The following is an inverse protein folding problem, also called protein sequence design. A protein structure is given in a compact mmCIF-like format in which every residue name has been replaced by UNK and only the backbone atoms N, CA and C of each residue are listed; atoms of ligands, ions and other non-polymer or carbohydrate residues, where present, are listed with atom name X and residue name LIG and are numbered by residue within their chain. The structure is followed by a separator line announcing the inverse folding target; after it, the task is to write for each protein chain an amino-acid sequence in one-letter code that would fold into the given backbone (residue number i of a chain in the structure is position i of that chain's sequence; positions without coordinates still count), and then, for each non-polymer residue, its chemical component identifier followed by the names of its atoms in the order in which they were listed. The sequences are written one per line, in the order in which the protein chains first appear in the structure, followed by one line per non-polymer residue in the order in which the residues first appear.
data_IF_587713305135
#
_entry.id   IF_587713305135
#
_cell.length_a   1.000
_cell.length_b   1.000
_cell.length_c   1.000
_cell.angle_alpha   90.00
_cell.angle_beta   90.00
_cell.angle_gamma   90.00
#
_symmetry.space_group_name_H-M   'P 1'
#
loop_
_entity.id
_entity.type
_entity.pdbx_description
1 polymer ?
#
# COMPACT_ATOMS: atom_id res chain seq x y z
N UNK A 1 -5.96 17.92 -14.01
CA UNK A 1 -5.39 17.87 -12.88
C UNK A 1 -5.58 16.45 -12.59
N UNK A 2 -4.95 16.03 -11.76
CA UNK A 2 -5.11 14.39 -11.21
C UNK A 2 -5.79 14.51 -9.61
N UNK A 3 -7.12 14.21 -9.93
CA UNK A 3 -8.04 14.28 -8.86
C UNK A 3 -8.10 12.67 -8.32
N UNK A 4 -7.51 12.75 -6.91
CA UNK A 4 -7.82 11.59 -6.17
C UNK A 4 -6.89 11.39 -4.93
N UNK A 5 -6.71 10.09 -4.16
CA UNK A 5 -5.56 9.82 -3.07
C UNK A 5 -4.60 9.10 -4.16
N UNK A 6 -3.29 9.43 -3.77
CA UNK A 6 -2.29 8.93 -4.21
C UNK A 6 -1.67 7.98 -3.40
N UNK A 7 -1.72 6.81 -3.67
CA UNK A 7 -1.02 5.63 -2.89
C UNK A 7 0.15 5.39 -3.56
N UNK A 8 0.85 4.48 -2.52
CA UNK A 8 2.40 4.19 -2.57
C UNK A 8 2.58 2.50 -1.72
N UNK A 9 2.97 1.46 -2.31
CA UNK A 9 3.16 0.32 -1.26
C UNK A 9 4.67 -0.28 -2.14
N UNK A 10 5.94 -0.39 -1.32
CA UNK A 10 6.96 -0.07 -1.40
C UNK A 10 7.30 -1.38 -0.42
N UNK A 11 8.03 -2.26 -1.26
CA UNK A 11 8.30 -3.89 0.33
C UNK A 11 9.46 -4.60 -0.73
N UNK A 12 10.51 -4.58 0.36
CA UNK A 12 11.80 -5.79 0.24
C UNK A 12 11.66 -6.65 0.70
N UNK A 13 12.18 -8.11 -0.02
CA UNK A 13 12.25 -9.23 0.53
C UNK A 13 14.06 -9.59 0.47
N UNK A 14 13.74 -10.35 1.78
CA UNK A 14 15.79 -10.81 1.68
C UNK A 14 15.58 -11.46 0.55
N UNK A 15 14.38 -12.62 0.33
CA UNK A 15 15.12 -13.75 -0.81
C UNK A 15 13.88 -13.89 -2.01
N UNK A 16 14.23 -14.04 -3.50
CA UNK A 16 12.91 -14.03 -4.35
C UNK A 16 11.69 -15.27 -3.84
N UNK A 17 12.26 -16.02 -3.04
CA UNK A 17 11.14 -17.28 -2.63
C UNK A 17 10.38 -16.74 -1.97
N UNK A 18 10.50 -15.61 -0.94
CA UNK A 18 9.68 -14.79 -0.07
C UNK A 18 8.77 -13.98 -0.57
N UNK A 19 9.06 -13.22 -2.10
CA UNK A 19 8.36 -12.49 -2.72
C UNK A 19 6.95 -13.88 -3.42
N UNK A 20 7.44 -15.16 -3.84
CA UNK A 20 6.34 -15.29 -4.14
C UNK A 20 5.64 -16.40 -2.67
N UNK A 21 5.99 -16.47 -1.99
CA UNK A 21 5.33 -16.83 -0.55
C UNK A 21 4.07 -15.74 -0.10
N UNK A 22 4.95 -14.87 -0.56
CA UNK A 22 3.97 -13.43 0.34
C UNK A 22 2.54 -13.24 -0.40
N UNK A 23 2.93 -13.95 -2.07
CA UNK A 23 1.38 -13.67 -2.78
C UNK A 23 0.74 -14.88 -2.27
N UNK A 24 1.00 -15.49 -1.71
CA UNK A 24 -0.13 -16.57 -1.33
C UNK A 24 -0.50 -16.57 -0.10
N UNK A 25 -0.30 -15.34 0.73
CA UNK A 25 -0.73 -14.94 2.05
C UNK A 25 -2.18 -14.46 1.69
N UNK A 26 -3.25 -14.93 2.58
CA UNK A 26 -4.52 -14.96 2.99
C UNK A 26 -4.73 -13.44 3.70
N UNK A 27 -5.18 -12.29 3.11
CA UNK A 27 -5.16 -10.76 3.46
C UNK A 27 -5.83 -10.96 4.79
N UNK A 28 -7.01 -11.39 5.28
CA UNK A 28 -7.77 -11.50 6.41
C UNK A 28 -7.11 -11.97 7.87
N UNK A 29 -6.25 -12.85 7.41
CA UNK A 29 -5.19 -13.80 8.59
C UNK A 29 -4.32 -12.96 8.98
N UNK A 30 -4.41 -11.41 8.79
CA UNK A 30 -3.11 -10.77 9.10
C UNK A 30 -4.08 -9.99 9.99
N UNK A 31 -5.23 -9.93 10.47
CA UNK A 31 -5.95 -9.10 11.07
C UNK A 31 -5.64 -9.71 12.59
N UNK A 32 -5.31 -10.67 12.88
CA UNK A 32 -4.92 -10.71 14.42
C UNK A 32 -3.22 -10.49 14.82
N UNK A 33 -2.48 -10.15 13.61
CA UNK A 33 -1.26 -9.79 13.56
C UNK A 33 -1.40 -8.65 14.29
N UNK A 34 -2.48 -7.70 13.52
CA UNK A 34 -2.47 -6.00 13.44
C UNK A 34 -3.37 -5.51 14.55
N UNK A 35 -4.18 -6.49 15.39
CA UNK A 35 -4.91 -5.96 16.64
C UNK A 35 -4.30 -5.31 17.74
N UNK A 36 -3.33 -5.47 18.02
CA UNK A 36 -2.37 -5.26 19.23
C UNK A 36 -1.42 -4.00 18.19
N UNK A 37 -1.67 -3.45 17.06
CA UNK A 37 -0.44 -2.47 16.87
C UNK A 37 -0.97 -0.81 17.11
N UNK A 38 -0.67 0.37 17.57
CA UNK A 38 -1.17 1.05 17.77
C UNK A 38 -1.88 1.96 16.51
N UNK A 39 -2.97 2.48 16.46
CA UNK A 39 -3.60 2.89 15.82
C UNK A 39 -4.19 2.28 14.71
N UNK A 40 -3.94 0.74 15.05
CA UNK A 40 -5.05 -0.11 13.70
C UNK A 40 -6.45 -0.24 13.59
N UNK A 41 -6.61 -0.34 15.20
CA UNK A 41 -8.23 -0.27 15.43
C UNK A 41 -8.87 1.11 15.29
N UNK A 42 -8.00 1.93 14.53
CA UNK A 42 -8.73 3.37 14.28
C UNK A 42 -9.04 2.94 12.55
N UNK A 43 -8.16 2.02 11.98
CA UNK A 43 -8.33 2.05 10.61
C UNK A 43 -9.12 0.61 10.48
N UNK A 44 -9.48 -0.19 11.14
CA UNK A 44 -10.20 -1.64 11.28
C UNK A 44 -11.71 -1.12 11.91
N UNK A 45 -12.03 -0.36 11.35
CA UNK A 45 -13.47 0.16 12.33
C UNK A 45 -14.73 -0.77 11.23
N UNK A 46 -14.37 -1.78 10.94
CA UNK A 46 -15.00 -2.54 10.00
C UNK A 46 -15.07 -2.40 8.30
N UNK A 47 -14.29 -1.32 7.84
CA UNK A 47 -14.00 -1.37 6.71
C UNK A 47 -13.07 -2.37 6.18
N UNK A 48 -13.39 -3.52 6.03
CA UNK A 48 -13.33 -5.05 5.50
C UNK A 48 -14.21 -4.62 4.11
N UNK A 49 -14.44 -3.78 3.57
CA UNK A 49 -16.01 -3.86 2.37
C UNK A 49 -15.38 -4.68 1.18
N UNK A 50 -14.08 -4.23 0.89
CA UNK A 50 -13.41 -5.33 -0.40
C UNK A 50 -12.72 -6.72 0.33
N UNK A 51 -13.35 -7.17 1.59
CA UNK A 51 -12.91 -8.42 1.53
C UNK A 51 -14.40 -8.86 2.38
N UNK A 52 -14.95 -9.58 1.43
CA UNK A 52 -16.26 -10.24 2.06
C UNK A 52 -17.09 -10.78 0.90
N UNK A 53 -18.47 -11.08 1.05
CA UNK A 53 -19.52 -11.32 0.24
C UNK A 53 -20.43 -10.96 -0.52
N UNK A 54 -19.78 -9.29 -0.89
CA UNK A 54 -20.11 -7.87 -1.49
C UNK A 54 -20.02 -8.01 -3.01
N UNK A 55 -21.04 -7.86 -4.18
CA UNK A 55 -20.53 -7.83 -5.50
C UNK A 55 -19.69 -7.14 -5.93
N UNK A 56 -18.45 -6.15 -5.10
CA UNK A 56 -17.11 -5.49 -5.95
C UNK A 56 -15.92 -6.45 -5.09
N UNK A 57 -16.52 -7.14 -3.77
CA UNK A 57 -15.24 -7.55 -3.16
C UNK A 57 -14.68 -8.86 -3.61
N UNK A 58 -13.10 -9.08 -3.27
CA UNK A 58 -12.29 -9.91 -3.53
C UNK A 58 -13.03 -11.01 -2.27
N UNK A 59 -12.45 -12.42 -2.44
CA UNK A 59 -13.65 -13.57 -1.19
C UNK A 59 -12.71 -13.08 -0.05
N UNK A 60 -13.18 -13.89 0.80
CA UNK A 60 -12.67 -13.86 2.80
C UNK A 60 -11.43 -14.43 2.30
N UNK A 61 -10.93 -15.32 1.39
CA UNK A 61 -9.97 -16.18 1.29
C UNK A 61 -8.89 -15.80 0.56
N UNK A 62 -9.04 -14.38 -0.26
CA UNK A 62 -8.50 -13.97 -0.79
C UNK A 62 -7.27 -13.44 -0.54
N UNK A 63 -5.78 -13.94 -1.09
CA UNK A 63 -4.51 -13.59 -0.94
C UNK A 63 -3.84 -12.87 -1.46
N UNK A 64 -2.60 -11.65 -1.53
CA UNK A 64 -2.17 -10.98 -1.81
C UNK A 64 -1.99 -11.20 -3.28
N UNK A 65 -1.97 -11.62 -3.65
CA UNK A 65 -2.07 -12.40 -4.95
C UNK A 65 -2.58 -11.63 -5.83
N UNK A 66 -4.07 -11.86 -5.65
CA UNK A 66 -5.25 -11.60 -5.63
C UNK A 66 -5.67 -10.37 -5.62
N UNK A 67 -5.42 -9.48 -4.68
CA UNK A 67 -5.40 -8.38 -4.60
C UNK A 67 -4.58 -7.17 -5.76
N UNK A 68 -3.10 -7.79 -5.52
CA UNK A 68 -2.75 -6.93 -6.55
C UNK A 68 -2.83 -7.29 -8.25
N UNK A 69 -3.81 -8.84 -8.82
CA UNK A 69 -4.26 -8.66 -9.75
C UNK A 69 -5.80 -7.63 -9.79
N UNK A 70 -6.58 -7.21 -9.03
CA UNK A 70 -7.54 -6.82 -8.53
C UNK A 70 -7.27 -5.20 -8.98
N UNK A 71 -5.90 -4.76 -7.83
CA UNK A 71 -6.15 -3.50 -8.15
C UNK A 71 -5.16 -3.38 -9.60
N UNK A 72 -4.20 -4.50 -10.63
CA UNK A 72 -4.15 -4.31 -11.92
C UNK A 72 -5.03 -3.85 -12.58
N UNK A 73 -6.09 -4.72 -12.31
CA UNK A 73 -7.40 -4.98 -13.67
C UNK A 73 -8.18 -3.49 -13.20
N UNK A 74 -8.27 -3.20 -12.31
CA UNK A 74 -8.99 -1.74 -11.56
C UNK A 74 -8.35 -0.89 -12.51
N UNK A 75 -7.34 -0.71 -11.86
CA UNK A 75 -6.42 0.78 -11.90
C UNK A 75 -6.02 0.87 -13.61
N UNK A 76 -5.83 -0.75 -14.77
CA UNK A 76 -5.33 -0.49 -16.02
C UNK A 76 -6.77 0.53 -16.70
N UNK A 77 -7.94 0.45 -15.79
CA UNK A 77 -8.86 1.42 -16.85
C UNK A 77 -8.44 3.23 -16.05
N UNK A 78 -7.83 3.04 -15.07
CA UNK A 78 -7.53 4.78 -14.54
C UNK A 78 -6.31 4.82 -14.68
N UNK A 79 -5.93 6.17 -14.22
CA UNK A 79 -4.47 6.67 -13.96
C UNK A 79 -3.60 5.78 -12.99
N UNK A 80 -3.76 5.01 -12.71
CA UNK A 80 -2.89 4.16 -11.84
C UNK A 80 -2.28 3.28 -12.42
N UNK A 81 -0.70 3.32 -11.60
CA UNK A 81 0.42 2.42 -12.70
C UNK A 81 0.79 1.76 -11.96
N UNK A 82 0.17 0.13 -11.51
CA UNK A 82 1.09 -1.26 -10.89
C UNK A 82 2.50 -1.51 -11.32
N UNK A 83 3.32 -0.71 -11.11
CA UNK A 83 4.54 -0.96 -11.16
C UNK A 83 5.26 -1.97 -10.57
N UNK A 84 5.82 -3.48 -10.91
CA UNK A 84 6.21 -4.50 -10.18
C UNK A 84 7.48 -4.52 -10.53
N UNK A 85 8.32 -3.64 -9.86
CA UNK A 85 9.70 -3.68 -9.85
C UNK A 85 10.65 -4.68 -9.50
N UNK A 86 10.72 -5.70 -10.25
CA UNK A 86 11.76 -6.91 -9.92
C UNK A 86 13.05 -6.36 -10.26
N UNK A 87 13.68 -6.13 -9.06
CA UNK A 87 15.42 -6.16 -9.16
C UNK A 87 15.58 -7.79 -9.73
N UNK A 88 15.62 -8.17 -11.15
CA UNK A 88 16.54 -9.15 -11.74
C UNK A 88 17.44 -8.54 -12.53
N UNK A 89 18.40 -8.21 -11.65
CA UNK A 89 19.69 -8.05 -12.65
C UNK A 89 20.32 -9.26 -13.09
N UNK A 90 19.95 -10.09 -14.40
CA UNK A 90 20.54 -10.82 -15.02
C UNK A 90 19.53 -11.80 -15.00
N UNK A 91 19.02 -13.06 -15.65
CA UNK A 91 18.29 -13.95 -15.25
C UNK A 91 19.51 -15.03 -14.97
N UNK A 92 20.98 -15.00 -14.30
CA UNK A 92 21.67 -15.70 -14.13
C UNK A 92 22.45 -15.53 -12.60
N UNK A 93 22.02 -14.45 -12.05
CA UNK A 93 22.97 -13.79 -11.06
C UNK A 93 21.91 -13.73 -9.70
N UNK A 94 22.43 -15.08 -9.01
CA UNK A 94 22.07 -15.50 -7.31
C UNK A 94 20.44 -14.91 -6.91
N UNK A 95 20.29 -16.48 -6.63
CA UNK A 95 18.87 -16.68 -5.98
C UNK A 95 18.65 -15.84 -4.68
N UNK A 96 19.78 -15.80 -3.82
CA UNK A 96 20.02 -14.97 -3.07
C UNK A 96 20.21 -13.16 -2.68
N UNK A 97 19.97 -13.00 -4.25
CA UNK A 97 19.65 -11.07 -4.45
C UNK A 97 17.72 -10.98 -4.42
N UNK A 98 18.64 -10.21 -3.17
CA UNK A 98 16.44 -9.82 -2.57
C UNK A 98 15.79 -9.17 -3.37
N UNK A 99 14.15 -9.02 -3.63
CA UNK A 99 13.09 -9.07 -4.30
C UNK A 99 12.94 -7.76 -3.81
N UNK A 100 12.50 -6.22 -4.91
CA UNK A 100 11.24 -5.37 -5.02
C UNK A 100 10.09 -5.53 -5.65
N UNK A 101 9.22 -4.95 -4.35
CA UNK A 101 8.01 -4.83 -5.10
C UNK A 101 7.86 -3.10 -4.94
N UNK A 102 7.23 -2.77 -5.98
CA UNK A 102 6.47 -1.31 -5.92
C UNK A 102 5.30 -1.60 -6.40
N UNK A 103 4.17 -0.36 -5.87
CA UNK A 103 2.96 -0.28 -7.08
C UNK A 103 2.36 1.11 -6.14
N UNK A 104 1.34 1.65 -7.11
CA UNK A 104 1.28 3.04 -6.82
C UNK A 104 -0.20 3.26 -7.55
N UNK A 105 -0.37 4.66 -7.64
CA UNK A 105 -1.88 5.53 -8.59
C UNK A 105 -2.47 5.84 -7.75
N UNK A 106 -3.42 6.07 -8.32
CA UNK A 106 -4.50 7.19 -7.61
C UNK A 106 -5.23 6.30 -7.25
N UNK A 107 -6.58 6.38 -6.03
CA UNK A 107 -7.69 6.14 -5.93
C UNK A 107 -8.39 7.45 -5.75
N UNK A 108 -9.80 7.09 -6.97
CA UNK A 108 -10.41 8.24 -7.53
C UNK A 108 -11.57 9.28 -6.02
N UNK A 109 -11.47 8.65 -5.42
CA UNK A 109 -12.63 8.87 -4.24
C UNK A 109 -12.20 8.39 -2.79
N UNK A 110 -13.25 9.15 -1.75
CA UNK A 110 -12.42 8.22 -0.26
C UNK A 110 -13.21 6.49 -0.36
N UNK A 111 -14.52 6.40 -1.13
CA UNK A 111 -15.00 4.70 -0.93
C UNK A 111 -13.77 3.81 -1.80
N UNK A 112 -13.18 4.32 -3.00
CA UNK A 112 -12.20 3.83 -3.27
C UNK A 112 -11.03 3.44 -2.18
N UNK A 113 -10.35 4.73 -1.90
CA UNK A 113 -9.55 4.63 -0.03
C UNK A 113 -9.85 3.87 0.61
N UNK A 114 -11.01 3.68 1.00
CA UNK A 114 -11.64 2.68 2.61
C UNK A 114 -11.35 1.31 1.96
N UNK A 115 -11.79 1.32 0.60
CA UNK A 115 -11.75 -0.74 0.51
C UNK A 115 -10.69 -1.02 -0.05
N UNK A 116 -9.42 0.39 0.27
CA UNK A 116 -8.34 -0.73 -0.61
C UNK A 116 -7.18 -0.51 0.22
N UNK A 117 -7.67 0.79 1.38
CA UNK A 117 -6.54 0.97 2.97
C UNK A 117 -5.78 -0.28 3.43
N UNK A 118 -6.78 -0.98 3.76
CA UNK A 118 -6.72 -1.90 5.06
C UNK A 118 -6.39 -3.16 4.14
N UNK A 119 -6.73 -3.45 2.80
CA UNK A 119 -5.84 -4.97 2.48
C UNK A 119 -4.54 -4.83 2.05
N UNK A 120 -4.35 -3.43 1.57
CA UNK A 120 -2.70 -3.30 1.07
C UNK A 120 -2.04 -2.63 2.39
N UNK A 121 -2.46 -2.88 3.46
CA UNK A 121 -1.45 -2.68 5.12
C UNK A 121 -1.99 -4.14 5.40
N UNK A 122 -2.32 -4.82 5.01
CA UNK A 122 -2.35 -6.48 5.44
C UNK A 122 -1.45 -6.96 4.71
N UNK A 123 -1.56 -6.53 3.23
CA UNK A 123 -0.56 -7.10 2.34
C UNK A 123 0.99 -6.83 2.72
N UNK A 124 1.21 -5.67 3.46
CA UNK A 124 2.72 -5.26 3.85
C UNK A 124 2.38 -5.70 5.29
N UNK A 125 2.03 -6.48 6.03
CA UNK A 125 1.80 -6.93 7.26
C UNK A 125 2.00 -8.67 6.96
N UNK A 126 1.69 -9.30 5.53
CA UNK A 126 2.36 -10.59 5.38
C UNK A 126 3.22 -10.57 4.76
N UNK A 127 4.01 -9.58 3.93
CA UNK A 127 5.42 -9.39 4.01
C UNK A 127 6.33 -8.93 5.22
N UNK A 128 6.26 -8.68 6.36
CA UNK A 128 6.79 -8.42 7.09
C UNK A 128 6.87 -10.07 7.83
N UNK A 129 6.25 -11.06 8.01
CA UNK A 129 6.74 -12.42 8.86
C UNK A 129 7.50 -13.32 7.60
N UNK A 130 8.03 -12.85 6.81
CA UNK A 130 8.51 -13.29 5.60
C UNK A 130 10.09 -12.38 5.58
N UNK A 131 10.41 -11.80 6.79
CA UNK A 131 11.27 -10.45 6.43
C UNK A 131 10.90 -9.66 6.09
N UNK A 132 10.34 -9.30 5.19
CA UNK A 132 9.86 -8.36 4.13
C UNK A 132 9.93 -7.17 4.87
N UNK A 133 10.76 -5.81 4.33
CA UNK A 133 10.18 -4.50 5.05
C UNK A 133 10.19 -3.54 4.08
N UNK A 134 9.62 -2.42 4.53
CA UNK A 134 8.94 -1.25 3.75
C UNK A 134 7.41 -0.32 4.21
N UNK A 135 6.84 0.13 3.48
CA UNK A 135 5.80 0.84 3.81
C UNK A 135 4.88 0.87 2.78
N UNK A 136 3.42 0.93 3.29
CA UNK A 136 2.40 1.42 2.45
C UNK A 136 1.50 2.69 3.32
N UNK A 137 1.65 3.94 1.56
CA UNK A 137 1.31 5.31 1.97
C UNK A 137 -0.14 5.67 1.59
N UNK A 138 -0.65 6.42 1.74
CA UNK A 138 -1.50 7.06 1.14
C UNK A 138 -1.54 9.13 1.60
N UNK A 139 -2.14 9.38 0.12
CA UNK A 139 -1.64 10.82 0.19
C UNK A 139 -2.94 11.89 -0.54
N UNK A 140 -3.84 11.98 -0.29
CA UNK A 140 -4.40 13.27 -1.28
C UNK A 140 -5.75 13.61 -0.41
N UNK A 141 -6.76 14.62 -1.37
CA UNK A 141 -7.44 14.83 -1.30
C UNK A 141 -8.54 13.72 -1.21
N UNK A 142 -10.01 13.80 -0.28
CA UNK A 142 -11.24 13.58 -0.49
C UNK A 142 -11.98 13.96 0.38
N UNK A 143 -13.63 13.67 -0.45
CA UNK A 143 -14.64 14.64 0.01
C UNK A 143 -14.44 15.87 0.66
N UNK A 144 -13.54 16.83 0.36
CA UNK A 144 -13.35 17.70 1.81
C UNK A 144 -12.60 17.89 2.24
N UNK A 145 -11.74 16.26 2.85
CA UNK A 145 -11.08 16.22 3.97
C UNK A 145 -9.85 15.81 2.76
N UNK A 146 -8.50 15.99 3.94
CA UNK A 146 -7.25 15.00 3.54
C UNK A 146 -6.77 13.88 4.02
N UNK A 147 -6.41 12.90 3.04
CA UNK A 147 -6.22 11.92 3.93
C UNK A 147 -4.71 11.74 3.62
N UNK A 148 -4.12 11.18 4.39
CA UNK A 148 -2.65 10.91 5.29
C UNK A 148 -2.75 9.35 5.85
N UNK A 149 -2.38 8.47 5.32
CA UNK A 149 -2.58 7.40 6.07
C UNK A 149 -0.84 6.46 5.73
N UNK A 150 0.18 6.24 7.04
CA UNK A 150 1.50 5.67 7.02
C UNK A 150 1.33 4.39 7.31
N UNK A 151 1.50 3.38 7.10
CA UNK A 151 1.98 2.34 7.62
C UNK A 151 3.48 1.86 7.13
N UNK A 152 4.38 1.66 8.15
CA UNK A 152 5.44 0.57 7.79
C UNK A 152 5.73 -0.56 7.88
N UNK A 153 6.91 -0.94 7.86
CA UNK A 153 6.58 -2.48 8.39
C UNK A 153 8.05 -2.96 7.88
N UNK A 154 8.67 -3.48 9.49
CA UNK A 154 10.01 -3.90 9.94
C UNK A 154 10.13 -5.27 9.97
N UNK A 155 11.34 -5.89 10.41
CA UNK A 155 11.58 -7.50 10.72
C UNK A 155 11.06 -7.39 12.19
N UNK A 156 10.90 -6.55 12.92
CA UNK A 156 10.38 -6.46 14.21
C UNK A 156 9.05 -5.45 14.38
N UNK A 157 8.92 -4.80 13.76
CA UNK A 157 7.27 -3.82 13.86
C UNK A 157 6.62 -3.69 12.70
N UNK A 158 5.46 -3.67 13.44
CA UNK A 158 4.26 -3.15 12.54
C UNK A 158 4.34 -1.19 12.52
N UNK A 159 4.26 -0.43 12.40
CA UNK A 159 3.88 1.16 12.73
C UNK A 159 2.71 1.48 11.59
N UNK A 160 1.37 2.09 12.66
CA UNK A 160 0.52 2.77 11.87
C UNK A 160 0.35 3.87 12.22
N UNK A 161 0.01 4.82 11.25
CA UNK A 161 0.46 6.45 11.30
C UNK A 161 -0.54 7.14 10.75
N UNK A 162 -1.79 8.30 11.67
CA UNK A 162 -2.03 8.94 10.64
C UNK A 162 -1.92 10.38 10.49
N UNK A 163 -0.52 11.10 10.65
CA UNK A 163 0.09 12.30 10.68
C UNK A 163 -0.89 13.94 10.24
N UNK A 164 -1.18 14.62 11.22
CA UNK A 164 -1.59 15.62 10.23
C UNK A 164 -1.04 16.26 9.42
N UNK A 165 -1.78 16.89 8.24
CA UNK A 165 -1.09 17.57 7.09
C UNK A 165 -0.35 18.13 7.51
N UNK A 166 -0.66 19.00 8.24
CA UNK A 166 0.01 20.09 8.41
C UNK A 166 1.59 20.26 9.31
N UNK A 167 1.76 18.96 9.87
CA UNK A 167 2.96 18.41 10.58
C UNK A 167 3.89 17.90 9.35
N UNK A 168 3.60 16.78 8.52
CA UNK A 168 4.07 16.89 7.07
C UNK A 168 5.50 17.98 6.97
N UNK A 169 6.49 17.28 6.33
CA UNK A 169 7.48 17.59 6.36
C UNK A 169 8.05 17.49 4.67
N UNK A 170 8.28 18.25 3.74
CA UNK A 170 8.69 18.23 2.38
C UNK A 170 9.66 16.72 2.34
N UNK A 171 10.58 16.63 3.11
CA UNK A 171 11.26 15.71 3.31
C UNK A 171 10.80 14.22 3.49
N UNK A 172 9.83 14.13 4.68
CA UNK A 172 9.19 12.70 4.98
C UNK A 172 8.85 12.61 3.59
N UNK A 173 7.94 13.29 2.85
CA UNK A 173 7.20 13.04 1.88
C UNK A 173 8.19 12.23 0.43
N UNK A 174 9.32 12.95 0.35
CA UNK A 174 10.28 12.63 -0.36
C UNK A 174 11.16 11.07 0.07
N UNK A 175 11.14 11.38 0.90
CA UNK A 175 11.85 9.87 1.60
C UNK A 175 10.50 8.63 1.62
N UNK A 176 9.84 8.72 1.23
CA UNK A 176 8.37 7.72 1.06
C UNK A 176 8.04 7.24 -0.08
N UNK A 177 7.98 8.74 -0.85
CA UNK A 177 7.87 8.35 -2.23
C UNK A 177 8.79 8.48 -3.03
N UNK A 178 9.87 8.72 -2.72
CA UNK A 178 11.31 9.21 -3.91
C UNK A 178 11.40 7.84 -4.33
N UNK A 179 11.41 7.90 -6.07
CA UNK A 179 11.41 7.07 -6.77
C UNK A 179 10.55 6.96 -7.61
N UNK A 180 8.67 7.46 -7.45
CA UNK A 180 8.20 7.39 -8.54
C UNK A 180 7.09 8.44 -8.74
N UNK A 181 6.58 9.42 -9.43
CA UNK A 181 6.21 10.28 -9.95
C UNK A 181 5.77 11.46 -8.90
N UNK A 182 6.97 11.85 -8.42
CA UNK A 182 7.08 12.70 -6.78
C UNK A 182 6.29 14.47 -7.18
N UNK A 183 5.71 14.62 -8.83
CA UNK A 183 5.25 15.51 -9.25
C UNK A 183 4.01 15.58 -8.40
N UNK A 184 3.18 14.57 -9.00
CA UNK A 184 2.11 14.17 -8.44
C UNK A 184 1.96 13.97 -7.34
N UNK A 185 2.86 13.23 -5.85
CA UNK A 185 2.66 13.51 -4.45
C UNK A 185 2.35 14.95 -4.13
N UNK A 186 3.39 15.63 -4.74
CA UNK A 186 3.67 16.97 -4.28
C UNK A 186 2.21 17.83 -4.64
N UNK A 187 1.80 17.99 -5.60
CA UNK A 187 1.04 18.67 -6.39
C UNK A 187 -0.70 17.94 -5.43
N UNK A 188 -0.33 17.04 -4.73
CA UNK A 188 -1.26 16.36 -3.67
C UNK A 188 -1.25 16.97 -2.65
N UNK A 189 -0.13 17.00 -1.77
CA UNK A 189 0.01 17.73 -0.41
C UNK A 189 -0.07 18.84 -0.45
N UNK A 190 0.33 19.87 -1.72
CA UNK A 190 0.44 21.36 -1.70
C UNK A 190 -0.57 22.02 -3.08
N UNK A 191 -2.02 21.67 -2.58
CA UNK A 191 -2.39 22.02 -3.93
C UNK A 191 -1.87 23.29 -4.10
N UNK A 192 -2.25 23.66 -5.21
CA UNK A 192 -1.69 25.98 -5.44
C UNK A 192 -2.81 26.09 -4.57
N UNK A 193 -2.43 27.18 -3.63
CA UNK A 193 -3.49 28.19 -3.40
C UNK A 193 -3.61 28.98 -4.70
N UNK A 194 -5.31 28.67 -4.94
CA UNK A 194 -6.60 29.51 -5.74
C UNK A 194 -6.61 31.09 -4.77
#
# INVERSE_FOLDING_TARGET
MSQGIYFHLRLRFPAHESLSHWKEHVLLAQREQLEPVPGFGGIDMGDDDLLGEEPRALPGNATVGDLLAHMQSELANERGFVEILQNGADADADADAGAVVAMHGFLPDYDSYRDHRLPMIYAGAAASRLGGEGSVSFLGPAEGEWVVTFADFTDSAVRISEPDLQDLREQELTERFGGIAVDDVYRAWKPARA
#
